data_IF_223444430059
#
_entry.id   IF_223444430059
#
_cell.length_a   1.000
_cell.length_b   1.000
_cell.length_c   1.000
_cell.angle_alpha   90.00
_cell.angle_beta   90.00
_cell.angle_gamma   90.00
#
_symmetry.space_group_name_H-M   'P 1'
#
loop_
_entity.id
_entity.type
_entity.pdbx_description
1 polymer ?
#
# COMPACT_ATOMS: atom_id res chain seq x y z
N UNK A 1 15.65 10.90 17.09
CA UNK A 1 16.17 11.57 15.86
C UNK A 1 17.07 11.90 15.22
N UNK A 2 18.31 10.74 15.79
CA UNK A 2 19.41 10.97 15.10
C UNK A 2 20.02 9.68 14.38
N UNK A 3 19.17 8.60 14.21
CA UNK A 3 19.27 7.16 13.26
C UNK A 3 18.12 8.03 12.11
N UNK A 4 17.52 8.52 11.83
CA UNK A 4 16.87 8.78 10.90
C UNK A 4 17.49 10.02 10.03
N UNK A 5 18.65 10.53 10.35
CA UNK A 5 19.60 11.61 9.04
C UNK A 5 20.92 11.10 9.19
N UNK A 6 21.15 9.02 9.67
CA UNK A 6 22.30 8.75 9.15
C UNK A 6 21.94 8.04 7.68
N UNK A 7 20.27 7.89 7.75
CA UNK A 7 20.88 7.09 6.45
C UNK A 7 20.67 7.52 5.31
N UNK A 8 19.51 8.51 4.94
CA UNK A 8 19.86 9.09 3.63
C UNK A 8 21.13 10.02 3.67
N UNK A 9 22.05 10.33 4.30
CA UNK A 9 23.15 11.07 4.40
C UNK A 9 24.14 9.83 3.81
N UNK A 10 24.25 8.66 4.74
CA UNK A 10 24.71 7.48 3.30
C UNK A 10 24.57 7.16 2.59
N UNK A 11 23.40 7.53 1.80
CA UNK A 11 22.62 7.35 0.45
C UNK A 11 23.35 8.81 -0.38
N UNK A 12 23.62 9.59 0.23
CA UNK A 12 23.61 11.24 -0.34
C UNK A 12 25.83 11.13 -0.89
N UNK A 13 25.93 10.64 0.30
CA UNK A 13 27.75 10.56 -0.08
C UNK A 13 28.12 9.48 -0.48
N UNK A 14 27.55 8.27 -0.99
CA UNK A 14 27.75 7.22 -1.58
C UNK A 14 27.65 7.20 -3.66
N UNK A 15 26.43 8.55 -3.70
CA UNK A 15 26.24 9.08 -4.97
C UNK A 15 27.30 9.89 -5.22
N UNK A 16 27.66 10.80 -4.31
CA UNK A 16 28.70 11.93 -4.61
C UNK A 16 30.14 11.01 -5.29
N UNK A 17 30.11 10.05 -4.01
CA UNK A 17 31.52 9.26 -4.26
C UNK A 17 31.51 8.53 -5.77
N UNK A 18 30.33 8.32 -6.39
CA UNK A 18 29.89 6.99 -7.47
C UNK A 18 29.91 8.39 -8.66
N UNK A 19 30.01 9.42 -8.36
CA UNK A 19 29.72 10.49 -10.02
C UNK A 19 27.95 10.50 -9.90
N UNK A 20 27.45 10.32 -8.99
CA UNK A 20 26.05 10.65 -9.71
C UNK A 20 25.59 11.71 -9.66
N UNK A 21 25.08 12.82 -10.14
CA UNK A 21 25.22 14.53 -10.63
C UNK A 21 23.06 14.37 -10.56
N UNK A 22 22.40 13.55 -11.27
CA UNK A 22 21.17 13.72 -11.06
C UNK A 22 20.40 12.46 -10.33
N UNK A 23 19.82 12.43 -9.39
CA UNK A 23 19.38 11.30 -9.00
C UNK A 23 17.87 11.49 -8.55
N UNK A 24 16.76 10.79 -7.36
CA UNK A 24 16.08 10.87 -6.66
C UNK A 24 15.97 9.80 -5.90
N UNK A 25 15.59 9.88 -4.34
CA UNK A 25 15.67 8.68 -3.42
C UNK A 25 14.14 8.71 -2.89
N UNK A 26 13.84 7.84 -2.92
CA UNK A 26 12.21 7.89 -1.97
C UNK A 26 12.87 6.66 -0.78
N UNK A 27 12.78 7.14 0.18
CA UNK A 27 12.66 6.43 1.37
C UNK A 27 11.32 6.19 1.68
N UNK A 28 11.36 5.03 2.45
CA UNK A 28 10.09 4.51 2.65
C UNK A 28 10.16 3.51 4.05
N UNK A 29 9.08 4.00 5.46
CA UNK A 29 9.70 3.71 6.48
C UNK A 29 8.18 3.30 6.59
N UNK A 30 7.47 1.92 6.73
CA UNK A 30 6.40 1.04 7.26
C UNK A 30 6.60 0.57 8.90
N UNK A 31 5.74 0.97 9.71
CA UNK A 31 5.46 0.35 11.15
C UNK A 31 4.53 -0.05 10.83
N UNK A 32 3.94 -1.39 11.20
CA UNK A 32 2.67 -2.45 11.31
C UNK A 32 2.54 -3.15 12.60
N UNK A 33 1.00 -2.94 12.60
CA UNK A 33 0.60 -4.21 13.72
C UNK A 33 -0.67 -5.34 13.51
N UNK A 34 -0.51 -5.87 13.13
CA UNK A 34 -1.02 -7.19 12.63
C UNK A 34 -1.33 -8.35 13.60
N UNK A 35 -3.22 -8.13 13.53
CA UNK A 35 -3.82 -9.55 14.19
C UNK A 35 -4.22 -10.27 13.21
N UNK A 36 -4.25 -11.52 13.75
CA UNK A 36 -4.61 -12.75 13.00
C UNK A 36 -6.01 -13.33 13.94
N UNK A 37 -6.98 -13.68 13.18
CA UNK A 37 -7.88 -14.66 14.35
C UNK A 37 -8.43 -15.89 13.83
N UNK A 38 -8.88 -16.80 14.17
CA UNK A 38 -9.18 -18.34 14.16
C UNK A 38 -10.70 -17.77 14.50
N UNK A 39 -11.76 -17.48 14.47
CA UNK A 39 -12.96 -17.72 15.06
C UNK A 39 -12.62 -16.62 15.67
N UNK A 40 -13.01 -16.23 17.06
CA UNK A 40 -13.10 -15.08 17.91
C UNK A 40 -11.61 -15.32 18.75
N UNK A 41 -10.78 -16.28 19.13
CA UNK A 41 -9.48 -16.33 19.04
C UNK A 41 -8.42 -15.61 18.71
N UNK A 42 -7.91 -14.76 18.76
CA UNK A 42 -5.98 -14.22 18.57
C UNK A 42 -5.23 -16.04 18.16
N UNK A 43 -5.06 -16.32 16.93
CA UNK A 43 -3.89 -16.96 16.99
C UNK A 43 -2.64 -16.40 16.89
N UNK A 44 -2.33 -15.44 16.16
CA UNK A 44 -1.30 -14.54 16.22
C UNK A 44 -1.31 -13.45 16.21
N UNK A 45 -0.31 -12.51 16.48
CA UNK A 45 -0.18 -11.20 16.17
C UNK A 45 1.56 -10.54 16.27
N UNK A 46 1.91 -9.77 15.07
CA UNK A 46 2.84 -9.68 14.64
C UNK A 46 2.65 -7.68 14.93
N UNK A 47 4.49 -6.90 15.05
CA UNK A 47 4.73 -5.44 14.59
C UNK A 47 5.62 -6.29 13.70
N UNK A 48 6.07 -5.43 13.07
CA UNK A 48 6.97 -5.14 11.76
C UNK A 48 7.18 -3.52 11.39
N UNK A 49 8.46 -3.50 11.69
CA UNK A 49 9.29 -2.06 10.62
C UNK A 49 10.23 -2.45 9.65
N UNK A 50 9.65 -1.80 8.69
CA UNK A 50 10.92 -1.85 7.56
C UNK A 50 11.35 -0.79 7.02
N UNK A 51 12.63 -0.29 6.88
CA UNK A 51 13.26 0.85 6.49
C UNK A 51 13.76 0.67 5.28
N UNK A 52 13.22 1.30 3.98
CA UNK A 52 14.56 0.68 2.36
C UNK A 52 13.97 2.68 1.92
N UNK A 53 15.40 2.93 1.13
CA UNK A 53 15.27 3.58 -0.07
C UNK A 53 15.22 2.81 -1.85
N UNK A 54 14.52 3.28 -2.84
CA UNK A 54 14.37 3.89 -4.06
C UNK A 54 15.01 4.68 -4.30
N UNK A 55 16.60 4.09 -5.20
CA UNK A 55 17.32 5.14 -5.39
C UNK A 55 17.44 4.95 -7.00
N UNK A 56 16.77 6.21 -7.93
CA UNK A 56 16.90 6.44 -9.12
C UNK A 56 17.94 7.44 -9.85
N UNK A 57 18.51 6.86 -10.41
CA UNK A 57 19.82 8.06 -10.89
C UNK A 57 19.42 7.80 -12.19
N UNK A 58 19.86 9.28 -13.14
CA UNK A 58 19.59 9.49 -14.06
C UNK A 58 21.00 9.83 -14.47
N UNK A 59 20.96 9.52 -16.12
CA UNK A 59 22.05 9.95 -16.61
C UNK A 59 21.47 10.84 -18.64
N UNK A 60 22.14 11.88 -18.40
CA UNK A 60 21.87 12.80 -19.62
C UNK A 60 22.61 12.72 -20.50
N UNK A 61 21.93 12.25 -21.98
CA UNK A 61 23.27 12.26 -23.06
C UNK A 61 22.67 12.42 -24.73
N UNK A 62 23.31 12.64 -25.65
CA UNK A 62 22.70 12.69 -26.77
C UNK A 62 23.11 11.88 -27.90
N UNK A 63 21.92 11.34 -28.69
CA UNK A 63 22.59 10.59 -29.83
C UNK A 63 21.91 11.56 -31.45
N UNK A 64 22.94 12.01 -32.28
CA UNK A 64 22.15 12.94 -33.01
C UNK A 64 22.16 14.20 -32.37
N UNK A 65 20.53 14.62 -33.40
CA UNK A 65 19.93 15.93 -32.34
C UNK A 65 18.92 15.47 -31.20
N UNK A 66 19.12 14.21 -30.94
CA UNK A 66 18.27 13.85 -29.84
C UNK A 66 18.83 13.73 -28.33
N UNK A 67 18.13 14.61 -27.76
CA UNK A 67 18.47 14.37 -26.00
C UNK A 67 17.97 13.05 -25.60
N UNK A 68 18.19 12.35 -24.47
CA UNK A 68 18.03 11.89 -23.55
C UNK A 68 18.13 11.74 -22.18
N UNK A 69 17.51 11.54 -21.50
CA UNK A 69 17.04 11.28 -20.06
C UNK A 69 17.15 9.81 -19.39
N UNK A 70 18.05 8.77 -19.35
CA UNK A 70 18.53 8.09 -19.51
C UNK A 70 18.33 7.64 -17.62
N UNK A 71 17.28 6.33 -17.04
CA UNK A 71 17.30 5.96 -15.47
C UNK A 71 17.57 4.61 -15.61
N UNK A 72 17.77 4.74 -13.92
CA UNK A 72 17.98 2.96 -13.36
C UNK A 72 17.77 3.03 -11.90
N UNK A 73 16.89 2.17 -11.46
CA UNK A 73 16.60 2.49 -10.13
C UNK A 73 16.92 1.41 -9.37
N UNK A 74 17.28 1.23 -8.24
CA UNK A 74 17.87 0.70 -6.94
C UNK A 74 17.36 0.34 -5.69
N UNK A 75 17.26 -0.46 -5.02
CA UNK A 75 16.00 -0.44 -3.83
C UNK A 75 17.87 -0.61 -2.92
N UNK A 76 17.57 -0.25 -1.91
CA UNK A 76 18.92 0.31 -0.96
C UNK A 76 18.06 0.37 0.52
N UNK A 77 18.99 -0.72 1.10
CA UNK A 77 18.54 -1.63 2.57
C UNK A 77 19.64 -0.67 3.73
N UNK A 78 18.87 -0.33 4.68
CA UNK A 78 19.98 0.51 5.88
C UNK A 78 21.44 -0.66 5.88
N UNK A 79 21.27 -2.07 6.06
CA UNK A 79 22.70 -2.96 6.01
C UNK A 79 23.42 -2.68 5.13
N UNK A 80 23.42 -2.24 4.04
CA UNK A 80 24.32 -2.29 2.88
C UNK A 80 25.19 -1.01 3.31
N UNK A 81 26.74 -1.77 2.99
CA UNK A 81 27.96 -0.63 3.21
C UNK A 81 28.15 0.24 2.30
N UNK A 82 28.83 1.67 2.68
CA UNK A 82 28.91 2.67 1.61
C UNK A 82 29.65 1.65 0.34
N UNK A 83 30.59 0.84 0.08
CA UNK A 83 31.11 0.30 -0.57
C UNK A 83 30.36 -0.37 -1.53
N UNK A 84 29.29 -1.59 -0.89
CA UNK A 84 28.27 -1.92 -2.00
C UNK A 84 27.59 -0.97 -2.53
N UNK A 85 26.96 0.19 -1.90
CA UNK A 85 25.67 1.27 -2.37
C UNK A 85 26.88 2.48 -3.78
N UNK A 86 27.98 2.73 -3.53
CA UNK A 86 28.73 3.17 -4.72
C UNK A 86 29.41 2.27 -5.79
N UNK A 87 29.13 0.81 -5.18
CA UNK A 87 29.46 0.14 -6.89
C UNK A 87 27.49 0.11 -7.09
N UNK A 88 26.86 0.10 -6.61
CA UNK A 88 25.26 -0.34 -7.21
C UNK A 88 25.28 0.81 -7.74
N UNK A 89 25.69 1.83 -7.27
CA UNK A 89 25.07 3.28 -8.30
C UNK A 89 26.46 3.44 -9.30
N UNK A 90 27.39 3.22 -9.01
CA UNK A 90 28.23 2.74 -10.65
C UNK A 90 27.45 2.14 -11.63
N UNK A 91 27.21 1.34 -11.04
CA UNK A 91 26.36 0.07 -12.04
C UNK A 91 24.93 0.34 -12.56
N UNK A 92 24.12 1.39 -11.70
CA UNK A 92 23.03 1.95 -12.66
C UNK A 92 22.81 2.95 -13.05
N UNK A 93 24.10 4.13 -12.49
CA UNK A 93 24.98 5.42 -13.85
C UNK A 93 25.13 4.49 -15.01
N UNK A 94 25.91 3.03 -15.06
CA UNK A 94 26.02 2.91 -16.60
C UNK A 94 24.82 2.32 -16.97
N UNK A 95 23.99 1.53 -16.61
CA UNK A 95 22.57 0.65 -17.08
C UNK A 95 21.47 1.64 -17.46
N UNK A 96 21.58 3.63 -16.70
CA UNK A 96 21.06 4.55 -17.10
C UNK A 96 21.60 5.06 -18.75
N UNK A 97 22.82 4.68 -18.82
CA UNK A 97 23.02 5.19 -20.31
C UNK A 97 23.10 4.76 -21.62
N UNK A 98 22.24 3.34 -21.36
CA UNK A 98 21.60 2.63 -22.38
C UNK A 98 20.04 2.81 -22.83
N UNK A 99 19.66 3.56 -21.83
CA UNK A 99 18.15 3.87 -21.77
C UNK A 99 17.22 5.06 -21.94
N UNK A 100 16.42 5.24 -23.56
CA UNK A 100 16.65 6.11 -23.97
C UNK A 100 15.03 6.89 -24.04
N UNK A 101 15.01 7.20 -22.85
CA UNK A 101 13.81 8.24 -22.79
C UNK A 101 13.70 9.52 -22.98
N UNK A 102 12.88 10.08 -24.07
CA UNK A 102 12.88 11.53 -24.38
C UNK A 102 13.34 12.42 -23.19
N UNK A 103 14.32 13.36 -23.14
CA UNK A 103 14.17 14.43 -22.11
C UNK A 103 13.45 15.16 -21.74
N UNK A 104 13.84 15.27 -20.14
CA UNK A 104 12.72 15.90 -19.12
C UNK A 104 13.39 16.14 -18.00
N UNK A 105 13.26 17.48 -17.73
CA UNK A 105 13.67 17.96 -16.68
C UNK A 105 13.13 17.65 -15.46
N UNK A 106 14.07 16.97 -14.21
CA UNK A 106 13.60 16.84 -13.08
C UNK A 106 13.08 17.73 -12.03
N UNK A 107 11.87 17.63 -11.46
CA UNK A 107 11.07 18.68 -10.55
C UNK A 107 12.11 19.12 -10.10
N UNK A 108 11.98 20.18 -9.77
CA UNK A 108 12.87 21.69 -9.43
C UNK A 108 11.91 21.50 -7.60
N UNK A 109 12.74 21.75 -6.46
CA UNK A 109 11.78 22.10 -5.27
C UNK A 109 11.76 23.26 -5.15
N UNK A 110 10.60 23.80 -4.68
CA UNK A 110 9.69 25.14 -4.70
C UNK A 110 9.92 25.83 -2.99
N UNK A 111 10.62 24.88 -1.96
CA UNK A 111 11.05 24.85 -0.80
C UNK A 111 9.99 24.48 0.26
N UNK A 112 8.66 24.25 0.08
CA UNK A 112 7.69 24.72 1.29
C UNK A 112 6.72 23.05 0.90
N UNK A 113 6.58 22.32 1.72
CA UNK A 113 5.58 21.07 1.52
C UNK A 113 4.49 21.91 1.76
N UNK A 114 3.73 21.01 0.84
CA UNK A 114 1.79 21.88 0.26
C UNK A 114 1.30 21.00 2.08
N UNK A 115 0.68 22.35 3.11
CA UNK A 115 -0.20 22.02 4.07
C UNK A 115 -0.85 20.86 3.80
N UNK A 116 -1.79 20.74 2.79
CA UNK A 116 -2.81 19.74 2.39
C UNK A 116 -2.12 18.06 2.68
N UNK A 117 -0.86 17.95 2.22
CA UNK A 117 -0.55 16.77 2.87
C UNK A 117 -0.07 16.16 4.06
N UNK A 118 0.03 16.91 4.58
CA UNK A 118 0.04 16.90 6.39
C UNK A 118 -0.95 16.85 6.94
N UNK A 119 -2.40 17.77 6.76
CA UNK A 119 -3.60 17.62 7.24
C UNK A 119 -4.38 15.96 7.32
N UNK A 120 -4.15 15.18 5.82
CA UNK A 120 -4.68 13.98 5.43
C UNK A 120 -3.58 12.45 6.57
N UNK A 121 -2.97 13.17 6.95
CA UNK A 121 -1.58 11.92 7.23
C UNK A 121 -2.04 11.55 9.11
N UNK A 122 -3.15 12.69 9.57
CA UNK A 122 -3.06 13.06 11.46
C UNK A 122 -3.79 11.81 12.31
N UNK A 123 -4.73 12.00 11.38
CA UNK A 123 -6.07 10.91 12.58
C UNK A 123 -5.62 9.72 12.95
N UNK A 124 -4.94 8.55 11.90
CA UNK A 124 -4.17 6.98 12.96
C UNK A 124 -2.71 7.41 13.14
N UNK A 125 -2.14 8.66 12.91
CA UNK A 125 -0.64 8.74 13.40
C UNK A 125 -0.58 9.43 14.63
N UNK A 126 -1.27 9.59 15.81
CA UNK A 126 -1.23 10.15 16.59
C UNK A 126 -1.60 8.86 17.88
N UNK A 127 -1.97 7.71 17.14
CA UNK A 127 -2.44 6.39 18.50
C UNK A 127 -1.41 5.24 17.87
N UNK A 128 -0.66 4.43 19.31
CA UNK A 128 -0.05 3.36 19.07
C UNK A 128 -0.76 2.39 17.74
N UNK A 129 0.03 2.02 16.82
CA UNK A 129 -0.86 0.60 16.12
C UNK A 129 -1.57 -0.57 16.44
N UNK A 130 -1.04 -1.05 17.44
CA UNK A 130 -1.46 -1.94 18.20
C UNK A 130 -3.05 -1.63 19.01
N UNK A 131 -3.03 -0.21 19.13
CA UNK A 131 -4.29 0.48 19.99
C UNK A 131 -5.29 0.13 18.87
N UNK A 132 -4.42 0.86 17.10
CA UNK A 132 -5.58 0.93 16.39
C UNK A 132 -6.15 -0.35 15.95
N UNK A 133 -5.28 -1.48 16.00
CA UNK A 133 -5.63 -2.58 15.47
C UNK A 133 -6.59 -3.29 16.40
N UNK A 134 -6.63 -3.14 17.80
CA UNK A 134 -7.78 -3.53 18.81
C UNK A 134 -9.01 -2.99 18.29
N UNK A 135 -8.93 -1.27 18.11
CA UNK A 135 -10.31 -0.93 17.78
C UNK A 135 -10.67 -1.66 16.81
N UNK A 136 -10.17 -2.09 15.89
CA UNK A 136 -10.81 -2.60 14.81
C UNK A 136 -11.07 -4.09 15.04
N UNK A 137 -10.39 -4.83 15.61
CA UNK A 137 -10.48 -6.29 16.19
C UNK A 137 -11.88 -6.15 17.38
N UNK A 138 -12.17 -4.86 17.96
CA UNK A 138 -13.15 -4.77 18.67
C UNK A 138 -14.40 -4.38 17.95
N UNK A 139 -14.51 -3.79 16.97
CA UNK A 139 -15.29 -3.36 16.05
C UNK A 139 -16.04 -4.51 14.94
N UNK A 140 -15.42 -5.02 14.53
CA UNK A 140 -15.49 -6.38 13.69
C UNK A 140 -16.05 -7.07 14.66
N UNK A 141 -15.88 -7.60 15.32
CA UNK A 141 -16.39 -8.80 16.58
C UNK A 141 -17.56 -8.51 17.66
N UNK A 142 -17.85 -7.12 17.19
CA UNK A 142 -19.04 -6.87 17.96
C UNK A 142 -20.48 -6.91 17.09
N UNK A 143 -20.48 -7.21 15.97
CA UNK A 143 -22.06 -7.88 15.52
C UNK A 143 -22.02 -9.55 15.28
N UNK A 144 -20.71 -10.40 15.54
CA UNK A 144 -20.31 -11.58 15.83
C UNK A 144 -21.06 -12.29 17.05
N UNK A 145 -22.22 -12.35 17.19
CA UNK A 145 -23.22 -12.33 18.18
C UNK A 145 -24.07 -13.79 18.14
N UNK A 146 -24.18 -14.28 16.79
CA UNK A 146 -25.16 -15.97 16.63
C UNK A 146 -24.05 -16.71 16.84
N UNK A 147 -24.72 -17.84 16.85
CA UNK A 147 -23.93 -19.52 16.92
C UNK A 147 -24.14 -19.66 15.51
N UNK A 148 -25.00 -20.03 14.64
CA UNK A 148 -25.24 -20.43 13.31
C UNK A 148 -24.71 -19.38 12.31
N UNK A 149 -24.78 -18.20 12.48
CA UNK A 149 -23.55 -17.31 11.51
C UNK A 149 -22.95 -16.57 12.21
N UNK A 150 -21.48 -16.23 11.76
CA UNK A 150 -20.20 -16.14 12.38
C UNK A 150 -18.89 -15.86 11.45
N UNK A 151 -17.96 -15.21 11.97
CA UNK A 151 -16.59 -14.96 11.65
C UNK A 151 -15.87 -16.14 11.71
N UNK A 152 -15.82 -16.59 10.80
CA UNK A 152 -14.69 -17.79 10.71
C UNK A 152 -13.11 -17.66 10.72
N UNK A 153 -12.61 -16.64 10.55
CA UNK A 153 -11.44 -16.01 10.26
C UNK A 153 -11.30 -14.29 9.55
N UNK A 154 -10.57 -13.94 10.54
CA UNK A 154 -10.32 -12.44 10.23
C UNK A 154 -8.99 -11.92 9.94
N UNK A 155 -8.19 -11.07 9.57
CA UNK A 155 -7.50 -10.47 9.80
C UNK A 155 -6.99 -9.20 9.26
N UNK A 156 -6.46 -8.22 10.06
CA UNK A 156 -6.02 -7.16 10.24
C UNK A 156 -4.94 -6.50 10.57
N UNK A 157 -4.58 -5.60 9.89
CA UNK A 157 -3.32 -4.95 9.52
C UNK A 157 -2.98 -3.18 9.61
N UNK A 158 -2.88 -3.01 11.07
CA UNK A 158 -2.81 -1.39 11.01
C UNK A 158 -1.51 -1.00 10.63
N UNK A 159 -1.22 0.18 9.45
CA UNK A 159 0.03 0.56 9.28
C UNK A 159 0.09 1.68 9.23
N UNK A 160 1.45 2.75 9.14
CA UNK A 160 1.77 3.48 9.31
C UNK A 160 2.81 4.24 8.61
N UNK A 161 3.05 4.32 7.37
CA UNK A 161 3.91 4.77 6.25
C UNK A 161 4.24 5.98 6.27
N UNK A 162 5.77 6.48 6.51
CA UNK A 162 5.91 7.73 6.75
C UNK A 162 7.33 7.45 4.98
N UNK A 163 7.05 8.20 4.19
CA UNK A 163 7.79 8.44 3.10
C UNK A 163 8.61 10.14 2.92
N UNK A 164 9.92 9.94 2.84
CA UNK A 164 11.20 11.23 2.47
C UNK A 164 11.23 10.67 0.94
N UNK A 165 11.55 12.06 0.39
CA UNK A 165 11.94 12.12 -0.78
C UNK A 165 12.42 13.33 -1.11
N UNK A 166 13.98 13.03 -1.70
CA UNK A 166 14.68 14.12 -1.72
C UNK A 166 15.39 13.88 -3.37
N UNK A 167 15.34 14.89 -3.83
CA UNK A 167 16.18 15.00 -5.28
C UNK A 167 17.71 15.40 -5.47
N UNK A 168 18.27 15.41 -6.64
CA UNK A 168 19.42 16.61 -6.75
C UNK A 168 19.22 17.71 -7.40
N UNK A 169 17.74 18.48 -7.52
CA UNK A 169 17.22 19.92 -7.83
C UNK A 169 16.47 20.61 -6.57
N UNK A 170 16.81 19.87 -5.25
CA UNK A 170 16.80 20.60 -4.06
C UNK A 170 15.11 20.18 -3.45
N UNK A 171 13.85 19.54 -4.10
CA UNK A 171 13.04 18.31 -3.69
C UNK A 171 13.68 18.07 -2.21
N UNK A 172 13.29 18.04 -0.98
CA UNK A 172 13.01 17.63 0.15
C UNK A 172 11.63 17.70 1.07
N UNK A 173 10.95 16.42 1.14
CA UNK A 173 9.34 16.63 1.06
C UNK A 173 9.33 15.40 1.72
N UNK A 174 8.54 15.14 3.24
CA UNK A 174 8.08 14.13 3.72
C UNK A 174 6.82 14.14 3.96
N UNK A 175 6.33 13.02 3.95
CA UNK A 175 4.36 12.32 4.71
C UNK A 175 4.67 11.81 5.10
N UNK A 176 3.45 11.05 6.37
CA UNK A 176 3.00 10.13 6.79
C UNK A 176 1.17 9.51 6.48
N UNK A 177 1.37 8.54 6.05
CA UNK A 177 0.05 7.94 6.07
C UNK A 177 -0.17 7.05 7.08
N UNK A 178 -1.43 6.89 7.03
CA UNK A 178 -2.02 5.47 8.51
C UNK A 178 -3.37 4.90 7.48
N UNK A 179 -2.94 3.32 7.23
CA UNK A 179 -4.34 2.71 6.74
C UNK A 179 -4.54 1.90 7.61
N UNK A 180 -5.99 1.28 8.15
CA UNK A 180 -6.19 0.05 8.21
C UNK A 180 -6.83 -0.63 7.21
N UNK A 181 -6.04 -2.01 6.95
CA UNK A 181 -6.52 -2.85 6.01
C UNK A 181 -6.64 -4.22 6.57
N UNK A 182 -7.65 -5.12 6.32
CA UNK A 182 -8.18 -6.30 6.30
C UNK A 182 -9.06 -6.90 5.64
N UNK A 183 -8.93 -9.02 6.03
CA UNK A 183 -10.03 -9.19 5.29
C UNK A 183 -10.80 -10.11 6.89
N UNK A 184 -12.16 -10.55 6.18
CA UNK A 184 -12.78 -11.46 7.10
C UNK A 184 -13.75 -12.57 6.06
N UNK A 185 -13.45 -13.54 6.86
CA UNK A 185 -14.87 -14.62 6.21
C UNK A 185 -16.25 -14.81 7.06
N UNK A 186 -16.95 -14.39 6.64
CA UNK A 186 -18.45 -15.10 7.29
C UNK A 186 -18.76 -16.16 7.33
N UNK A 187 -18.99 -17.09 8.06
CA UNK A 187 -19.49 -18.33 7.76
C UNK A 187 -21.22 -18.98 8.26
N UNK A 188 -21.97 -19.89 7.33
CA UNK A 188 -23.14 -19.81 7.84
C UNK A 188 -23.35 -21.43 7.80
N UNK A 189 -23.95 -22.33 9.49
CA UNK A 189 -24.12 -23.47 8.67
C UNK A 189 -25.36 -23.59 9.03
N UNK A 190 -26.53 -23.08 9.00
CA UNK A 190 -27.88 -23.31 9.65
C UNK A 190 -28.21 -23.39 7.97
N UNK A 191 -28.23 -24.45 7.30
CA UNK A 191 -28.91 -24.98 5.86
C UNK A 191 -27.94 -25.22 5.14
N UNK A 192 -27.21 -24.88 4.15
CA UNK A 192 -26.26 -25.44 3.41
C UNK A 192 -25.05 -24.26 3.99
N UNK A 193 -23.79 -25.05 3.93
CA UNK A 193 -22.57 -24.67 4.34
C UNK A 193 -22.16 -23.76 3.69
N UNK A 194 -22.38 -22.34 3.89
CA UNK A 194 -21.55 -21.61 3.00
C UNK A 194 -20.56 -20.42 3.92
N UNK A 195 -19.80 -19.90 2.85
CA UNK A 195 -18.59 -18.75 3.31
C UNK A 195 -18.52 -17.48 2.44
N UNK A 196 -18.71 -16.03 3.08
CA UNK A 196 -18.35 -14.97 2.26
C UNK A 196 -17.36 -14.57 2.68
N UNK A 197 -16.77 -13.98 1.74
CA UNK A 197 -15.29 -13.40 2.08
C UNK A 197 -15.16 -11.87 1.80
N UNK A 198 -14.90 -11.33 2.62
CA UNK A 198 -14.53 -9.67 2.58
C UNK A 198 -13.65 -9.12 2.75
N UNK A 199 -13.27 -7.59 2.21
CA UNK A 199 -11.87 -7.24 2.48
C UNK A 199 -12.13 -5.94 2.95
N UNK A 200 -11.71 -4.74 3.63
CA UNK A 200 -12.04 -3.52 4.15
C UNK A 200 -10.32 -2.84 3.79
N UNK A 201 -10.81 -1.43 3.86
CA UNK A 201 -9.64 -0.40 3.48
C UNK A 201 -10.16 0.91 4.28
N UNK A 202 -9.66 1.42 5.29
CA UNK A 202 -9.73 2.75 6.00
C UNK A 202 -8.74 3.27 5.99
N UNK A 203 -9.04 5.06 5.63
CA UNK A 203 -7.65 5.62 6.01
C UNK A 203 -7.62 6.58 7.53
N UNK A 204 -9.01 6.30 7.91
CA UNK A 204 -9.10 6.39 9.41
C UNK A 204 -9.85 5.92 9.89
N UNK A 205 -10.15 5.94 11.40
CA UNK A 205 -10.86 5.33 12.76
C UNK A 205 -12.53 5.06 12.47
N UNK A 206 -12.59 4.60 10.85
CA UNK A 206 -14.08 3.91 10.50
C UNK A 206 -14.43 2.93 11.50
N UNK A 207 -14.45 2.92 12.04
CA UNK A 207 -14.70 1.44 12.99
C UNK A 207 -16.77 1.10 12.86
N UNK A 208 -17.37 2.09 12.64
CA UNK A 208 -18.86 1.96 12.68
C UNK A 208 -18.86 1.73 11.13
N UNK A 209 -18.08 2.15 10.00
CA UNK A 209 -18.74 1.42 8.79
C UNK A 209 -17.89 0.06 8.56
N UNK A 210 -17.24 -0.67 9.16
CA UNK A 210 -16.60 -1.72 10.22
C UNK A 210 -17.90 -2.71 10.04
N UNK A 211 -17.92 -1.91 11.35
CA UNK A 211 -19.10 -2.80 12.28
C UNK A 211 -20.92 -3.24 10.87
N UNK A 212 -21.00 -1.83 9.99
CA UNK A 212 -22.02 -1.76 9.12
C UNK A 212 -21.91 -3.16 8.27
N UNK A 213 -20.31 -2.80 7.50
CA UNK A 213 -19.75 -4.12 6.55
C UNK A 213 -19.77 -5.50 6.81
N UNK A 214 -19.28 -5.85 8.67
CA UNK A 214 -19.66 -6.79 9.05
C UNK A 214 -20.82 -7.26 9.04
N UNK A 215 -21.96 -6.53 9.54
CA UNK A 215 -23.82 -6.89 9.69
C UNK A 215 -24.35 -7.78 8.80
N UNK A 216 -24.13 -6.41 7.02
CA UNK A 216 -24.57 -6.71 5.96
C UNK A 216 -23.85 -7.47 5.41
N UNK A 217 -22.42 -8.11 5.56
CA UNK A 217 -22.66 -9.43 5.50
C UNK A 217 -22.68 -11.10 5.98
N UNK A 218 -23.01 -10.95 7.60
CA UNK A 218 -23.44 -11.65 8.13
C UNK A 218 -24.83 -12.23 7.64
N UNK A 219 -25.49 -11.16 7.49
CA UNK A 219 -27.19 -10.81 7.06
C UNK A 219 -26.77 -11.80 5.51
N UNK A 220 -26.28 -11.45 4.85
CA UNK A 220 -25.52 -11.84 3.44
C UNK A 220 -25.29 -13.79 3.29
N UNK A 221 -24.72 -13.86 4.03
CA UNK A 221 -24.07 -15.08 4.09
C UNK A 221 -25.42 -15.82 4.61
N UNK A 222 -26.03 -15.89 5.43
CA UNK A 222 -27.12 -16.14 6.39
C UNK A 222 -28.30 -16.83 5.19
N UNK A 223 -28.56 -15.25 4.46
CA UNK A 223 -29.35 -15.48 3.03
C UNK A 223 -29.06 -16.69 2.20
N UNK A 224 -27.92 -16.74 1.84
CA UNK A 224 -27.17 -17.71 0.68
C UNK A 224 -27.16 -19.00 1.10
N UNK A 225 -27.18 -19.11 2.50
CA UNK A 225 -27.30 -20.67 3.40
C UNK A 225 -28.44 -21.49 2.89
N UNK A 226 -29.88 -20.16 2.33
CA UNK A 226 -31.04 -20.77 2.31
C UNK A 226 -30.82 -20.61 1.04
N UNK A 227 -30.38 -20.52 0.14
CA UNK A 227 -30.57 -20.09 -1.21
C UNK A 227 -31.27 -21.49 -1.83
N UNK A 228 -32.30 -21.07 -2.60
CA UNK A 228 -32.93 -22.45 -3.65
C UNK A 228 -31.71 -22.54 -4.99
N UNK A 229 -32.36 -23.81 -5.55
CA UNK A 229 -31.69 -24.11 -6.95
C UNK A 229 -31.74 -23.33 -7.90
N UNK A 230 -30.47 -22.90 -8.43
CA UNK A 230 -30.46 -22.13 -9.44
C UNK A 230 -31.61 -21.88 -10.42
N UNK A 231 -32.01 -20.66 -11.40
CA UNK A 231 -32.64 -20.63 -12.57
C UNK A 231 -32.67 -21.42 -13.41
N UNK A 232 -33.15 -22.45 -13.98
CA UNK A 232 -32.74 -23.29 -15.59
C UNK A 232 -32.16 -22.24 -16.54
N UNK A 233 -30.85 -22.51 -17.49
CA UNK A 233 -30.44 -21.56 -18.53
C UNK A 233 -31.48 -21.10 -19.23
N UNK A 234 -31.11 -19.54 -19.58
CA UNK A 234 -31.82 -18.93 -20.20
C UNK A 234 -31.44 -17.48 -20.61
N UNK A 235 -32.44 -16.14 -20.84
CA UNK A 235 -31.76 -15.38 -21.33
C UNK A 235 -32.99 -14.46 -19.47
N UNK A 236 -31.99 -13.65 -18.95
CA UNK A 236 -32.01 -13.53 -18.21
C UNK A 236 -31.74 -11.62 -17.72
N UNK A 237 -32.97 -10.69 -16.90
CA UNK A 237 -32.82 -9.18 -17.11
C UNK A 237 -31.62 -9.58 -15.55
N UNK A 238 -30.53 -8.87 -15.62
CA UNK A 238 -29.65 -8.90 -14.32
C UNK A 238 -29.11 -7.30 -13.83
N UNK A 239 -29.60 -7.42 -12.46
CA UNK A 239 -28.98 -5.93 -11.71
C UNK A 239 -27.50 -6.26 -10.92
N UNK A 240 -27.06 -5.61 -11.15
CA UNK A 240 -24.89 -5.44 -10.83
C UNK A 240 -25.44 -4.23 -9.82
N UNK A 241 -24.80 -5.06 -8.83
CA UNK A 241 -24.97 -3.73 -7.25
C UNK A 241 -23.67 -4.36 -6.52
N UNK A 242 -23.04 -2.83 -5.51
CA UNK A 242 -22.28 -3.12 -5.24
C UNK A 242 -20.80 -3.50 -5.73
N UNK A 243 -19.42 -4.21 -5.05
CA UNK A 243 -18.55 -4.64 -5.84
C UNK A 243 -18.59 -5.53 -7.14
N UNK A 244 -19.84 -5.81 -7.90
CA UNK A 244 -19.67 -6.64 -9.01
C UNK A 244 -19.68 -5.70 -9.93
N UNK A 245 -20.58 -4.29 -9.35
CA UNK A 245 -19.92 -3.10 -10.45
C UNK A 245 -18.70 -2.85 -11.07
N UNK A 246 -17.80 -2.64 -10.39
CA UNK A 246 -16.70 -2.73 -9.79
C UNK A 246 -15.87 -3.74 -10.94
N UNK A 247 -16.15 -4.75 -10.56
CA UNK A 247 -15.75 -6.08 -11.76
C UNK A 247 -15.93 -5.90 -13.50
N UNK A 248 -16.92 -5.26 -13.74
CA UNK A 248 -17.28 -4.97 -14.99
C UNK A 248 -16.35 -3.58 -15.39
N UNK A 249 -16.41 -3.19 -14.43
CA UNK A 249 -15.78 -1.78 -15.11
C UNK A 249 -13.78 -1.86 -15.30
N UNK A 250 -13.81 -2.47 -13.89
CA UNK A 250 -12.09 -3.09 -14.39
C UNK A 250 -11.49 -3.36 -15.32
N UNK A 251 -12.35 -4.40 -15.95
CA UNK A 251 -11.72 -4.35 -17.60
C UNK A 251 -11.91 -3.31 -18.44
N UNK A 252 -12.59 -2.24 -18.53
CA UNK A 252 -12.70 -1.34 -19.20
C UNK A 252 -11.44 -0.61 -18.62
N UNK A 253 -11.03 -0.10 -17.62
CA UNK A 253 -9.91 0.73 -16.83
C UNK A 253 -8.39 -0.17 -17.42
N UNK A 254 -8.50 -1.20 -17.15
CA UNK A 254 -7.06 -2.25 -17.36
C UNK A 254 -7.03 -1.95 -18.93
N UNK A 255 -7.69 -1.87 -19.47
CA UNK A 255 -7.64 -1.82 -21.31
C UNK A 255 -7.43 -0.05 -21.68
N UNK A 256 -7.64 1.07 -20.74
CA UNK A 256 -7.13 1.99 -21.04
C UNK A 256 -6.18 2.66 -20.46
N UNK A 257 -5.18 1.74 -20.04
CA UNK A 257 -3.94 2.25 -19.73
C UNK A 257 -3.23 1.98 -21.05
N UNK A 258 -2.34 2.78 -21.23
CA UNK A 258 -1.65 2.82 -22.34
C UNK A 258 -0.09 2.05 -21.87
N UNK A 259 -0.02 1.44 -21.08
CA UNK A 259 1.02 0.10 -20.86
C UNK A 259 0.67 -1.33 -21.74
N UNK A 260 -0.72 -1.29 -22.10
CA UNK A 260 -1.42 -2.45 -22.27
C UNK A 260 -1.24 -2.45 -23.97
N UNK A 261 -1.08 -1.13 -24.67
CA UNK A 261 -1.49 -1.20 -25.98
C UNK A 261 0.35 -1.58 -26.60
#
# INVERSE_FOLDING_TARGET
MTEKVHFIEKILSALEKSGVALYQITETREESAELFFIRRALDMQRQKEIRQAAVTVYREFSEGEDRYLGSAAVQVQDSFTEEQLEQMFRDALYAAGFVKNPYYELYHGTGEPSPQVLEKATHLSDRSLAEVAGCFADALFAEDTEKDVFLNSAEIFATRTTCHIVNAKGVDVSYCKGRVTGEFVAQCTAGQDVETYEDFAYDDMDTQALRRKVRDTLEMTRARAQAVTAPPAGEYRVILSGSYVKEIFSYYVMRSDMSMV
#
